data_IF_330567699974
#
_entry.id   IF_330567699974
#
_cell.length_a   1.000
_cell.length_b   1.000
_cell.length_c   1.000
_cell.angle_alpha   90.00
_cell.angle_beta   90.00
_cell.angle_gamma   90.00
#
_symmetry.space_group_name_H-M   'P 1'
#
loop_
_entity.id
_entity.type
_entity.pdbx_description
1 polymer ?
#
# COMPACT_ATOMS: atom_id res chain seq x y z
N UNK A 1 9.39 6.95 -14.66
CA UNK A 1 10.45 6.68 -15.54
C UNK A 1 10.30 5.26 -16.08
N UNK A 2 10.37 5.88 -17.74
CA UNK A 2 10.33 4.73 -18.85
C UNK A 2 11.59 3.38 -18.41
N UNK A 3 12.55 3.62 -17.24
CA UNK A 3 13.25 2.74 -16.93
C UNK A 3 12.94 1.61 -15.95
N UNK A 4 12.23 2.59 -14.90
CA UNK A 4 11.63 1.57 -13.74
C UNK A 4 10.63 0.80 -14.36
N UNK A 5 9.67 0.88 -15.44
CA UNK A 5 8.88 -0.03 -15.86
C UNK A 5 9.04 -0.97 -17.16
N UNK A 6 10.29 -0.82 -17.51
CA UNK A 6 11.13 -1.93 -18.23
C UNK A 6 11.05 -3.40 -17.33
N UNK A 7 10.84 -4.12 -18.01
CA UNK A 7 10.22 -5.56 -18.02
C UNK A 7 11.20 -6.68 -18.53
N UNK A 8 12.53 -6.78 -18.24
CA UNK A 8 13.22 -8.26 -18.68
C UNK A 8 12.66 -9.32 -19.55
N UNK A 9 12.72 -9.13 -20.99
CA UNK A 9 11.68 -10.10 -22.06
C UNK A 9 12.28 -11.74 -21.53
N UNK A 10 12.84 -12.13 -20.65
CA UNK A 10 13.57 -13.78 -20.50
C UNK A 10 12.94 -14.37 -19.29
N UNK A 11 12.93 -12.88 -18.08
CA UNK A 11 12.49 -13.93 -16.35
C UNK A 11 11.14 -12.14 -16.36
N UNK A 12 10.82 -11.91 -17.17
CA UNK A 12 9.02 -11.40 -17.05
C UNK A 12 9.64 -10.16 -15.74
N UNK A 13 10.50 -10.06 -15.48
CA UNK A 13 10.98 -9.15 -14.04
C UNK A 13 11.51 -7.60 -13.99
N UNK A 14 10.69 -6.93 -13.34
CA UNK A 14 11.01 -5.33 -13.61
C UNK A 14 12.44 -5.45 -12.95
N UNK A 15 13.55 -5.59 -13.43
CA UNK A 15 14.75 -5.23 -12.61
C UNK A 15 15.48 -3.94 -12.10
N UNK A 16 15.14 -3.22 -12.86
CA UNK A 16 15.35 -1.80 -12.62
C UNK A 16 14.70 -1.40 -11.21
N UNK A 17 13.27 -2.01 -11.03
CA UNK A 17 12.78 -1.34 -10.08
C UNK A 17 13.19 -2.18 -8.98
N UNK A 18 13.19 -3.65 -8.71
CA UNK A 18 13.76 -4.45 -7.88
C UNK A 18 15.42 -4.20 -7.09
N UNK A 19 15.84 -3.48 -7.85
CA UNK A 19 17.61 -2.70 -7.91
C UNK A 19 17.37 -1.65 -6.87
N UNK A 20 16.36 -0.68 -7.44
CA UNK A 20 16.08 0.18 -6.74
C UNK A 20 15.28 0.22 -5.92
N UNK A 21 14.19 -0.75 -5.56
CA UNK A 21 13.45 -1.09 -4.47
C UNK A 21 14.46 -1.75 -3.07
N UNK A 22 15.94 -2.39 -3.66
CA UNK A 22 16.71 -2.82 -2.61
C UNK A 22 17.58 -2.16 -2.02
N UNK A 23 17.77 -1.21 -2.77
CA UNK A 23 18.67 0.30 -2.95
C UNK A 23 18.25 0.82 -1.71
N UNK A 24 16.57 1.32 -1.69
CA UNK A 24 16.66 2.04 -0.76
C UNK A 24 16.23 1.07 0.66
N UNK A 25 15.48 -0.28 0.41
CA UNK A 25 15.38 -1.09 1.45
C UNK A 25 16.92 -0.80 2.33
N UNK A 26 17.94 -1.19 1.52
CA UNK A 26 19.53 -1.11 2.42
C UNK A 26 19.82 0.86 3.21
N UNK A 27 19.64 1.50 2.32
CA UNK A 27 19.43 2.84 2.57
C UNK A 27 18.82 3.28 4.40
N UNK A 28 17.33 2.24 4.20
CA UNK A 28 16.15 2.54 5.24
C UNK A 28 17.04 1.65 6.39
N UNK A 29 17.54 0.10 6.38
CA UNK A 29 18.40 -0.43 7.27
C UNK A 29 19.74 0.16 7.77
N UNK A 30 20.01 0.92 7.05
CA UNK A 30 21.61 1.15 7.71
C UNK A 30 21.02 2.40 8.41
N UNK A 31 20.23 3.27 7.89
CA UNK A 31 19.95 4.55 8.54
C UNK A 31 18.62 4.14 10.44
N UNK A 32 18.48 3.36 10.04
CA UNK A 32 17.43 2.76 11.36
C UNK A 32 18.64 2.28 12.53
N UNK A 33 19.89 1.49 11.69
CA UNK A 33 20.79 0.96 12.35
C UNK A 33 21.86 2.22 13.16
N UNK A 34 21.99 2.91 11.89
CA UNK A 34 22.73 4.37 12.35
C UNK A 34 22.12 5.10 13.66
N UNK A 35 20.82 5.23 13.68
CA UNK A 35 19.72 5.77 14.26
C UNK A 35 19.28 5.67 16.02
N UNK A 36 20.04 4.33 15.85
CA UNK A 36 19.75 3.24 17.23
C UNK A 36 18.47 2.84 17.58
N UNK A 37 17.50 2.78 16.63
CA UNK A 37 16.38 2.16 16.78
C UNK A 37 15.82 1.24 15.41
N UNK A 38 15.89 0.61 15.52
CA UNK A 38 15.57 -0.48 14.13
C UNK A 38 14.46 -1.05 14.72
N UNK A 39 13.60 -0.70 15.48
CA UNK A 39 12.19 -1.07 15.74
C UNK A 39 11.54 0.13 14.96
N UNK A 40 11.50 1.59 14.63
CA UNK A 40 11.26 2.32 13.98
C UNK A 40 10.62 1.88 12.77
N UNK A 41 11.73 1.49 11.89
CA UNK A 41 11.64 0.71 10.67
C UNK A 41 10.38 -0.86 11.02
N UNK A 42 10.69 -1.32 11.50
CA UNK A 42 9.61 -2.34 11.24
C UNK A 42 7.92 -1.70 12.30
N UNK A 43 7.99 -0.87 12.92
CA UNK A 43 6.41 0.02 13.38
C UNK A 43 6.07 0.67 12.01
N UNK A 44 6.99 0.82 11.09
CA UNK A 44 6.38 1.73 9.69
C UNK A 44 6.06 0.70 9.01
N UNK A 45 6.89 -0.41 9.10
CA UNK A 45 6.18 -1.87 7.75
C UNK A 45 4.57 -1.73 8.14
N UNK A 46 4.72 -2.47 9.51
CA UNK A 46 3.71 -2.58 10.49
C UNK A 46 2.55 -1.69 9.90
N UNK A 47 2.46 -0.41 10.02
CA UNK A 47 1.54 0.49 9.73
C UNK A 47 1.30 0.37 8.34
N UNK A 48 2.22 0.15 7.18
CA UNK A 48 2.13 0.02 5.82
C UNK A 48 1.26 -1.15 5.93
N UNK A 49 1.59 -1.73 6.35
CA UNK A 49 0.80 -3.33 6.11
C UNK A 49 -0.43 -3.58 6.74
N UNK A 50 -1.39 -2.83 8.16
CA UNK A 50 -2.02 -3.06 8.46
C UNK A 50 -3.15 -1.88 7.56
N UNK A 51 -2.94 -0.75 7.07
CA UNK A 51 -3.61 0.22 6.16
C UNK A 51 -3.73 -0.47 4.97
N UNK A 52 -2.95 -1.24 4.40
CA UNK A 52 -2.87 -1.74 3.32
C UNK A 52 -4.16 -2.81 2.99
N UNK A 53 -3.91 -3.86 4.11
CA UNK A 53 -5.15 -5.15 4.70
C UNK A 53 -6.62 -4.55 4.35
N UNK A 54 -6.77 -3.08 5.75
CA UNK A 54 -7.48 -2.35 5.24
C UNK A 54 -8.18 -1.96 4.64
N UNK A 55 -7.69 -1.49 3.35
CA UNK A 55 -7.93 -0.92 1.85
C UNK A 55 -8.27 -2.11 1.19
N UNK A 56 -7.88 -3.40 0.89
CA UNK A 56 -8.09 -4.82 0.26
C UNK A 56 -9.56 -5.25 0.90
N UNK A 57 -9.80 -5.05 2.04
CA UNK A 57 -11.06 -5.46 2.54
C UNK A 57 -12.22 -4.42 2.11
N UNK A 58 -12.12 -3.61 1.89
CA UNK A 58 -12.82 -2.33 1.72
C UNK A 58 -12.87 -2.45 0.44
N UNK A 59 -11.95 -3.14 -0.49
CA UNK A 59 -12.02 -3.24 -2.13
C UNK A 59 -13.08 -4.47 -2.05
N UNK A 60 -12.87 -5.79 -1.37
CA UNK A 60 -13.96 -6.87 -1.22
C UNK A 60 -15.60 -6.36 -0.79
N UNK A 61 -15.21 -5.01 -0.26
CA UNK A 61 -16.84 -4.81 0.28
C UNK A 61 -17.63 -4.17 -1.48
N UNK A 62 -16.85 -3.50 -1.99
CA UNK A 62 -16.82 -2.30 -2.65
C UNK A 62 -16.78 -2.70 -4.27
N UNK A 63 -15.92 -4.07 -4.65
CA UNK A 63 -15.99 -4.57 -6.14
C UNK A 63 -17.05 -4.85 -6.99
N UNK A 64 -18.24 -5.57 -6.12
CA UNK A 64 -19.23 -5.50 -6.68
C UNK A 64 -20.06 -4.58 -7.35
N UNK A 65 -20.18 -3.26 -6.64
CA UNK A 65 -20.40 -2.11 -7.06
C UNK A 65 -19.67 -1.24 -8.27
N UNK A 66 -18.49 -1.10 -7.88
CA UNK A 66 -17.49 -0.91 -8.96
C UNK A 66 -17.12 -1.40 -10.34
N UNK A 67 -16.88 -2.62 -10.33
CA UNK A 67 -16.47 -3.77 -11.02
C UNK A 67 -17.08 -4.85 -10.91
N UNK A 68 -18.62 -4.75 -11.88
CA UNK A 68 -19.12 -6.59 -11.97
C UNK A 68 -18.20 -7.46 -12.21
N UNK A 69 -17.31 -7.00 -13.59
CA UNK A 69 -16.91 -8.26 -14.24
C UNK A 69 -15.72 -8.51 -13.64
N UNK A 70 -14.48 -8.02 -12.92
CA UNK A 70 -14.12 -8.67 -11.79
C UNK A 70 -14.87 -9.32 -10.54
N UNK A 71 -15.53 -8.78 -10.28
CA UNK A 71 -16.37 -9.81 -9.29
C UNK A 71 -17.09 -10.94 -9.89
N UNK A 72 -17.50 -11.22 -10.99
CA UNK A 72 -18.00 -12.40 -11.26
C UNK A 72 -16.88 -13.57 -11.57
N UNK A 73 -15.78 -12.84 -12.18
CA UNK A 73 -14.50 -13.98 -11.81
C UNK A 73 -13.46 -14.43 -10.26
N UNK A 74 -14.41 -13.92 -9.86
CA UNK A 74 -13.69 -13.85 -7.95
C UNK A 74 -14.09 -15.44 -8.12
N UNK A 75 -13.33 -16.58 -8.22
CA UNK A 75 -13.73 -17.98 -7.51
C UNK A 75 -13.87 -18.38 -6.32
N UNK A 76 -12.92 -17.70 -5.18
CA UNK A 76 -12.75 -17.83 -4.06
C UNK A 76 -13.79 -17.70 -2.99
N UNK A 77 -14.78 -17.75 -2.22
CA UNK A 77 -15.81 -17.05 -1.40
C UNK A 77 -16.66 -16.68 -2.34
N UNK A 78 -17.40 -17.12 -3.61
CA UNK A 78 -18.45 -16.31 -4.73
C UNK A 78 -20.05 -16.06 -3.65
N UNK A 79 -20.10 -16.39 -2.24
CA UNK A 79 -21.31 -16.31 -1.46
C UNK A 79 -20.86 -14.70 -1.24
N UNK A 80 -21.53 -14.33 -1.29
CA UNK A 80 -22.01 -12.42 -0.45
C UNK A 80 -21.54 -12.52 0.10
N UNK A 81 -22.19 -13.40 1.45
CA UNK A 81 -22.75 -13.00 3.10
C UNK A 81 -21.09 -13.07 3.28
N UNK A 82 -20.79 -14.12 3.10
CA UNK A 82 -18.96 -14.36 3.34
C UNK A 82 -18.21 -13.47 3.18
N UNK A 83 -18.37 -12.76 1.92
CA UNK A 83 -17.49 -11.60 1.76
C UNK A 83 -17.99 -10.45 2.48
N UNK A 84 -19.00 -9.99 2.57
CA UNK A 84 -19.20 -9.37 4.04
C UNK A 84 -18.96 -9.57 5.36
N UNK A 85 -19.13 -10.67 5.65
CA UNK A 85 -18.66 -11.08 6.77
C UNK A 85 -17.16 -11.14 6.84
N UNK A 86 -16.59 -11.24 6.14
CA UNK A 86 -14.97 -11.27 6.10
C UNK A 86 -14.26 -9.76 5.67
N UNK A 87 -15.10 -9.07 5.13
CA UNK A 87 -14.57 -7.76 4.35
C UNK A 87 -14.89 -6.60 5.84
N UNK A 88 -16.01 -6.89 6.30
CA UNK A 88 -16.18 -6.40 7.54
C UNK A 88 -16.16 -6.75 9.15
N UNK A 89 -15.13 -8.19 8.81
CA UNK A 89 -13.97 -8.76 10.30
C UNK A 89 -12.93 -7.96 10.11
N UNK A 90 -12.35 -8.14 8.90
CA UNK A 90 -11.19 -7.47 8.23
C UNK A 90 -10.93 -6.02 8.33
N UNK A 91 -11.73 -5.05 8.08
CA UNK A 91 -12.26 -3.72 8.55
C UNK A 91 -11.85 -3.51 10.41
N UNK A 92 -12.98 -4.10 11.18
CA UNK A 92 -13.04 -4.26 12.21
C UNK A 92 -11.64 -4.71 13.32
N UNK A 93 -11.51 -5.77 13.00
CA UNK A 93 -10.27 -6.30 13.75
C UNK A 93 -8.79 -5.80 13.29
N UNK A 94 -8.23 -5.89 12.17
CA UNK A 94 -7.22 -4.53 11.74
C UNK A 94 -7.45 -3.06 11.80
N UNK A 95 -8.43 -2.75 11.40
CA UNK A 95 -8.92 -1.03 12.56
C UNK A 95 -8.40 -0.94 13.82
N UNK A 96 -8.91 -2.17 14.88
CA UNK A 96 -8.72 -2.23 16.38
C UNK A 96 -7.17 -2.18 16.15
N UNK A 97 -6.28 -3.05 15.63
CA UNK A 97 -5.37 -3.35 16.25
C UNK A 97 -4.14 -2.06 15.02
N UNK A 98 -4.70 -1.21 14.42
CA UNK A 98 -3.78 -0.08 13.45
C UNK A 98 -3.99 1.12 14.54
N UNK A 99 -5.58 1.32 15.45
CA UNK A 99 -5.49 2.36 16.50
C UNK A 99 -4.83 1.66 17.10
N UNK A 100 -4.72 0.79 18.20
CA UNK A 100 -3.71 0.70 18.96
C UNK A 100 -2.76 0.92 19.14
N UNK A 101 -2.11 0.20 18.05
CA UNK A 101 -0.74 0.29 17.09
C UNK A 101 0.06 2.01 16.94
N UNK A 102 -1.18 2.77 16.67
CA UNK A 102 -0.75 4.62 16.18
C UNK A 102 -0.99 5.14 17.85
N UNK A 103 -2.26 4.91 18.91
CA UNK A 103 -1.87 5.12 20.28
C UNK A 103 -1.05 4.75 20.62
N UNK A 104 -0.39 3.59 20.80
CA UNK A 104 0.87 3.22 21.45
C UNK A 104 2.22 3.70 20.76
N UNK A 105 2.53 4.18 19.53
CA UNK A 105 3.36 4.70 18.64
C UNK A 105 2.93 6.57 19.56
N UNK A 106 2.22 7.02 19.43
CA UNK A 106 1.91 8.15 19.62
C UNK A 106 2.45 8.53 21.20
N UNK A 107 1.78 7.43 22.24
CA UNK A 107 2.12 8.10 23.63
C UNK A 107 3.63 7.10 24.70
N UNK A 108 4.57 6.64 23.29
CA UNK A 108 5.41 6.38 23.86
C UNK A 108 6.65 7.43 24.28
N UNK A 109 7.30 7.50 24.33
CA UNK A 109 8.16 8.57 25.34
C UNK A 109 9.80 8.07 24.41
N UNK A 110 9.79 9.42 23.66
CA UNK A 110 10.89 9.43 22.72
C UNK A 110 11.54 10.78 22.44
N UNK A 111 13.09 10.51 22.49
CA UNK A 111 13.70 12.13 22.30
C UNK A 111 13.76 12.90 21.74
N UNK A 112 13.40 12.35 20.61
CA UNK A 112 12.81 13.63 19.20
C UNK A 112 11.31 13.00 18.46
N UNK A 113 10.80 13.76 18.12
CA UNK A 113 9.42 13.55 17.14
C UNK A 113 9.60 12.26 15.46
N UNK A 114 10.54 12.27 15.34
CA UNK A 114 11.19 11.49 14.12
C UNK A 114 11.54 9.93 14.52
N UNK A 115 11.32 9.84 16.10
CA UNK A 115 11.31 8.53 16.22
C UNK A 115 10.14 7.90 16.66
N UNK A 116 9.18 8.89 16.55
CA UNK A 116 7.28 7.71 16.51
C UNK A 116 7.44 7.32 14.74
N UNK A 117 7.04 6.41 14.44
CA UNK A 117 6.76 6.16 13.27
C UNK A 117 5.42 6.69 12.53
N UNK A 118 4.95 6.77 13.20
CA UNK A 118 3.12 7.44 12.99
C UNK A 118 3.52 8.46 12.12
N UNK A 119 4.41 9.43 13.03
CA UNK A 119 4.62 11.04 12.21
C UNK A 119 5.10 10.46 10.71
N UNK A 120 6.87 9.69 10.98
CA UNK A 120 7.42 8.99 9.68
C UNK A 120 6.45 9.10 8.34
N UNK A 121 5.99 8.22 9.02
CA UNK A 121 5.16 7.06 7.49
C UNK A 121 3.74 8.19 7.53
N UNK A 122 3.31 9.22 8.11
CA UNK A 122 2.15 9.97 7.82
C UNK A 122 3.14 10.77 6.61
N UNK A 123 4.20 11.52 6.77
CA UNK A 123 5.31 12.50 5.99
C UNK A 123 5.58 11.80 4.32
N UNK A 124 5.81 10.66 5.01
CA UNK A 124 5.85 9.66 3.25
C UNK A 124 4.70 9.46 2.72
N UNK A 125 3.68 9.13 3.40
CA UNK A 125 2.53 9.11 2.31
C UNK A 125 2.16 10.25 1.68
N UNK A 126 2.06 11.92 1.98
CA UNK A 126 1.87 13.02 2.19
C UNK A 126 2.64 13.23 1.08
N UNK A 127 4.06 12.76 1.03
CA UNK A 127 4.94 13.09 0.37
C UNK A 127 4.27 12.35 -1.57
N UNK A 128 4.47 10.92 -0.69
CA UNK A 128 3.80 9.90 -2.04
C UNK A 128 2.51 10.49 -2.82
N UNK A 129 1.81 10.84 -1.97
CA UNK A 129 0.01 11.46 -2.31
C UNK A 129 0.53 13.03 -3.66
N UNK A 130 1.32 13.39 -3.09
CA UNK A 130 1.63 15.01 -3.89
C UNK A 130 2.48 14.76 -5.67
N UNK A 131 3.27 13.54 -4.73
CA UNK A 131 4.17 13.00 -6.17
C UNK A 131 3.39 12.52 -6.87
N UNK A 132 1.89 11.08 -6.75
CA UNK A 132 0.78 10.76 -7.11
C UNK A 132 0.29 11.75 -7.92
N UNK A 133 -0.20 12.86 -7.29
CA UNK A 133 -1.36 13.60 -7.91
C UNK A 133 -0.19 14.69 -9.39
N UNK A 134 0.97 14.54 -8.75
CA UNK A 134 1.60 15.50 -9.80
C UNK A 134 2.12 15.02 -11.07
N UNK A 135 1.90 13.67 -11.14
CA UNK A 135 2.43 12.61 -12.39
C UNK A 135 0.85 12.48 -13.21
N UNK A 136 -0.15 12.35 -12.24
CA UNK A 136 -1.47 12.35 -12.63
C UNK A 136 -2.19 13.36 -13.34
N UNK A 137 -1.86 14.73 -13.21
CA UNK A 137 -1.93 15.63 -13.61
C UNK A 137 -1.02 15.89 -14.88
N UNK A 138 0.16 15.21 -14.86
CA UNK A 138 0.84 15.46 -16.23
C UNK A 138 0.50 14.38 -17.13
N UNK A 139 -0.29 13.25 -16.60
CA UNK A 139 -0.31 12.45 -17.67
C UNK A 139 -1.94 12.79 -19.17
N UNK A 140 -2.67 13.63 -18.43
CA UNK A 140 -3.97 14.11 -18.82
C UNK A 140 -4.70 13.38 -19.50
N UNK A 141 -4.49 12.21 -19.04
CA UNK A 141 -5.33 10.95 -19.04
C UNK A 141 -7.26 11.35 -18.50
N UNK A 142 -7.51 11.60 -19.84
CA UNK A 142 -8.96 11.57 -19.42
C UNK A 142 -9.55 10.48 -18.79
N UNK A 143 -11.00 10.46 -17.92
CA UNK A 143 -11.44 9.64 -17.35
C UNK A 143 -12.00 8.54 -17.92
N UNK A 144 -12.22 8.37 -19.25
CA UNK A 144 -12.92 7.50 -19.43
C UNK A 144 -11.51 6.35 -19.85
N UNK A 145 -10.24 6.66 -20.36
CA UNK A 145 -9.19 5.78 -20.32
C UNK A 145 -9.29 5.08 -19.53
N UNK A 146 -8.59 5.70 -18.35
CA UNK A 146 -8.98 5.22 -16.75
C UNK A 146 -9.28 4.05 -16.84
N UNK A 147 -11.03 4.60 -17.41
CA UNK A 147 -11.87 3.71 -16.61
C UNK A 147 -11.52 2.31 -17.36
N UNK A 148 -11.26 2.41 -18.98
CA UNK A 148 -10.77 1.37 -19.54
C UNK A 148 -9.62 0.48 -19.11
N UNK A 149 -8.45 1.19 -18.46
CA UNK A 149 -7.58 0.64 -18.01
C UNK A 149 -7.71 -0.18 -16.81
N UNK A 150 -8.31 0.30 -16.19
CA UNK A 150 -8.91 -0.80 -14.70
C UNK A 150 -9.74 -1.72 -15.34
N UNK A 151 -10.52 -2.21 -16.08
CA UNK A 151 -11.41 -2.81 -16.00
C UNK A 151 -10.59 -4.37 -17.09
N UNK A 152 -9.09 -3.62 -17.59
CA UNK A 152 -8.47 -4.94 -18.45
C UNK A 152 -7.67 -5.63 -16.89
N UNK A 153 -7.59 -6.85 -16.85
CA UNK A 153 -6.83 -7.02 -15.99
C UNK A 153 -5.25 -7.06 -16.95
N UNK A 154 -4.01 -7.47 -16.10
CA UNK A 154 -2.96 -7.53 -16.75
C UNK A 154 -2.90 -8.78 -17.77
N UNK A 155 -2.37 -8.70 -18.74
CA UNK A 155 -2.60 -9.63 -19.87
C UNK A 155 -1.23 -10.96 -18.89
N UNK A 156 -1.82 -11.79 -18.69
CA UNK A 156 -1.05 -13.07 -18.08
C UNK A 156 0.02 -13.54 -18.89
#
# INVERSE_FOLDING_TARGET
SKKLTYIHPQNNTPIFALIFSGAVSSVGVIGSNLAGDFFLGIDIMVTSMLVNFILMSITILTIKKYNSDLYFKIEIFKNRIMQLIIGWGGIISLGSFLVIHLYKDITKEVDAWYFHSTYVWLIVMVLASIIFIFQWNKLGVGEKDLRNRFKKLPSE
#
